data_IF_998243833110
#
_entry.id   IF_998243833110
#
_cell.length_a   1.000
_cell.length_b   1.000
_cell.length_c   1.000
_cell.angle_alpha   90.00
_cell.angle_beta   90.00
_cell.angle_gamma   90.00
#
_symmetry.space_group_name_H-M   'P 1'
#
loop_
_entity.id
_entity.type
_entity.pdbx_description
1 polymer ?
#
# COMPACT_ATOMS: atom_id res chain seq x y z
N UNK A 1 -2.66 -22.25 -5.24
CA UNK A 1 -2.42 -23.40 -5.80
C UNK A 1 -3.85 -23.27 -7.64
N UNK A 2 -5.01 -22.84 -7.01
CA UNK A 2 -5.84 -23.21 -8.00
C UNK A 2 -5.60 -22.33 -9.28
N UNK A 3 -5.85 -21.07 -8.76
CA UNK A 3 -5.74 -19.93 -9.60
C UNK A 3 -3.94 -19.78 -10.24
N UNK A 4 -3.11 -20.41 -9.85
CA UNK A 4 -1.79 -20.60 -10.41
C UNK A 4 -1.82 -21.93 -11.47
N UNK A 5 -2.43 -22.65 -11.61
CA UNK A 5 -3.24 -23.61 -12.36
C UNK A 5 -3.94 -23.66 -13.47
N UNK A 6 -5.19 -22.23 -13.09
CA UNK A 6 -5.39 -21.46 -13.72
C UNK A 6 -4.55 -20.34 -15.21
N UNK A 7 -3.26 -20.36 -14.75
CA UNK A 7 -2.83 -19.57 -15.42
C UNK A 7 -2.67 -18.11 -14.49
N UNK A 8 -2.90 -18.10 -13.14
CA UNK A 8 -2.36 -16.54 -12.99
C UNK A 8 -1.08 -16.84 -12.10
N UNK A 9 -0.62 -15.50 -12.67
CA UNK A 9 0.93 -15.44 -12.33
C UNK A 9 1.00 -13.69 -11.21
N UNK A 10 -0.02 -13.32 -10.83
CA UNK A 10 0.27 -11.97 -10.06
C UNK A 10 -0.92 -12.41 -9.46
N UNK A 11 -0.79 -12.22 -7.92
CA UNK A 11 -1.37 -12.22 -6.54
C UNK A 11 -1.79 -10.99 -5.48
N UNK A 12 -2.56 -10.06 -5.33
CA UNK A 12 -2.64 -9.43 -4.64
C UNK A 12 -3.25 -9.37 -3.26
N UNK A 13 -2.71 -9.67 -2.14
CA UNK A 13 -3.65 -9.08 -1.07
C UNK A 13 -4.41 -8.36 -0.85
N UNK A 14 -5.14 -8.00 0.27
CA UNK A 14 -5.94 -6.45 0.41
C UNK A 14 -5.80 -6.52 1.86
N UNK A 15 -5.00 -6.07 2.34
CA UNK A 15 -5.12 -6.35 4.12
C UNK A 15 -4.99 -4.61 4.68
N UNK A 16 -5.91 -4.73 5.64
CA UNK A 16 -6.87 -4.06 6.32
C UNK A 16 -6.24 -3.81 7.77
N UNK A 17 -5.83 -4.83 8.43
CA UNK A 17 -4.98 -5.32 9.35
C UNK A 17 -4.17 -4.41 9.93
N UNK A 18 -3.16 -4.47 9.01
CA UNK A 18 -1.61 -3.90 8.84
C UNK A 18 -2.32 -2.16 9.02
N UNK A 19 -3.16 -1.87 8.62
CA UNK A 19 -3.59 -0.09 8.49
C UNK A 19 -4.03 0.21 9.79
N UNK A 20 -4.78 -1.18 10.54
CA UNK A 20 -5.34 -0.50 11.75
C UNK A 20 -4.45 -0.50 12.86
N UNK A 21 -3.08 -1.70 12.67
CA UNK A 21 -2.28 -1.67 13.48
C UNK A 21 -1.67 0.15 13.55
N UNK A 22 -1.46 0.75 12.30
CA UNK A 22 -0.72 1.86 12.35
C UNK A 22 -1.32 3.24 13.14
N UNK A 23 -3.21 2.68 13.68
CA UNK A 23 -4.01 3.80 14.06
C UNK A 23 -3.90 3.97 15.01
N UNK A 24 -3.43 4.83 15.86
CA UNK A 24 -3.47 5.21 17.18
C UNK A 24 -4.49 4.75 18.50
N UNK A 25 -5.49 5.07 17.61
CA UNK A 25 -6.87 4.77 18.50
C UNK A 25 -6.67 2.97 18.90
N UNK A 26 -6.39 2.40 17.65
CA UNK A 26 -6.09 1.10 17.94
C UNK A 26 -5.19 0.53 18.59
N UNK A 27 -4.52 1.31 18.75
CA UNK A 27 -3.04 0.96 19.45
C UNK A 27 -3.33 1.24 21.07
N UNK A 28 -3.85 2.41 21.54
CA UNK A 28 -4.60 2.47 23.22
C UNK A 28 -5.77 1.54 23.34
N UNK A 29 -6.13 0.89 21.99
CA UNK A 29 -7.34 -0.11 22.36
C UNK A 29 -6.97 -1.25 23.21
N UNK A 30 -6.05 -1.78 21.86
CA UNK A 30 -5.14 -3.37 22.72
C UNK A 30 -4.27 -3.06 23.57
N UNK A 31 -3.53 -1.87 24.06
CA UNK A 31 -3.16 -1.82 24.88
C UNK A 31 -3.93 -1.43 26.47
N UNK A 32 -4.79 -1.06 26.58
CA UNK A 32 -5.71 -1.48 27.64
C UNK A 32 -6.59 -2.55 27.91
N UNK A 33 -6.37 -3.80 27.17
CA UNK A 33 -6.22 -4.78 27.12
C UNK A 33 -4.93 -6.23 27.70
N UNK A 34 -3.72 -5.16 27.93
CA UNK A 34 -2.83 -5.23 28.10
C UNK A 34 -2.51 -6.07 26.90
N UNK A 35 -2.49 -5.80 25.63
CA UNK A 35 -1.37 -6.38 24.25
C UNK A 35 -0.66 -5.35 23.96
N UNK A 36 0.27 -6.15 23.63
CA UNK A 36 1.24 -5.42 22.98
C UNK A 36 1.05 -5.63 21.71
N UNK A 37 1.37 -4.33 20.77
CA UNK A 37 1.30 -4.16 19.26
C UNK A 37 2.58 -5.14 18.50
N UNK A 38 3.55 -5.07 19.05
CA UNK A 38 4.52 -5.99 18.56
C UNK A 38 4.32 -7.01 18.95
N UNK A 39 3.77 -7.60 19.84
CA UNK A 39 3.62 -9.37 19.78
C UNK A 39 2.25 -9.71 18.98
N UNK A 40 1.46 -8.76 18.59
CA UNK A 40 0.53 -9.18 17.24
C UNK A 40 0.61 -8.95 16.26
N UNK A 41 1.65 -8.00 16.06
CA UNK A 41 2.06 -7.77 14.47
C UNK A 41 3.60 -8.88 14.20
N UNK A 42 4.05 -9.16 15.13
CA UNK A 42 4.72 -10.49 14.93
C UNK A 42 3.96 -12.17 14.56
N UNK A 43 2.68 -12.10 15.64
CA UNK A 43 2.02 -13.52 15.34
C UNK A 43 1.37 -12.92 13.70
N UNK A 44 0.79 -11.95 13.36
CA UNK A 44 -0.13 -11.62 12.33
C UNK A 44 0.52 -11.77 10.83
N UNK A 45 2.07 -11.38 11.34
CA UNK A 45 3.18 -11.74 10.60
C UNK A 45 3.31 -13.22 10.08
N UNK A 46 3.83 -13.93 11.25
CA UNK A 46 3.66 -15.57 10.64
C UNK A 46 2.78 -16.23 10.13
N UNK A 47 1.33 -15.86 10.32
CA UNK A 47 0.56 -16.51 9.62
C UNK A 47 0.21 -15.53 8.42
N UNK A 48 0.79 -14.55 7.95
CA UNK A 48 0.71 -14.35 6.62
C UNK A 48 1.86 -15.24 6.05
N UNK A 49 2.85 -15.15 6.14
CA UNK A 49 4.54 -15.89 5.93
C UNK A 49 3.66 -17.56 5.75
N UNK A 50 2.90 -18.07 6.33
CA UNK A 50 2.81 -19.20 6.74
C UNK A 50 1.67 -19.51 5.47
N UNK A 51 0.51 -18.80 4.99
CA UNK A 51 -0.35 -18.59 4.00
C UNK A 51 0.69 -18.83 2.58
N UNK A 52 1.65 -17.71 2.81
CA UNK A 52 2.35 -17.42 0.98
C UNK A 52 3.73 -19.07 1.32
N UNK A 53 3.55 -19.74 1.73
CA UNK A 53 4.21 -21.03 2.03
C UNK A 53 4.49 -21.86 0.64
N UNK A 54 5.30 -22.01 -0.02
CA UNK A 54 5.06 -23.11 -0.74
C UNK A 54 4.35 -22.35 -2.42
N UNK A 55 4.58 -21.15 -2.71
CA UNK A 55 4.00 -20.74 -3.92
C UNK A 55 5.27 -20.65 -5.07
N UNK A 56 4.76 -21.39 -6.08
CA UNK A 56 5.65 -21.08 -7.02
C UNK A 56 6.63 -19.79 -7.14
N UNK A 57 7.62 -19.93 -8.07
CA UNK A 57 8.93 -19.44 -8.03
C UNK A 57 8.46 -17.91 -9.15
N UNK A 58 7.86 -18.11 -9.90
CA UNK A 58 7.15 -17.34 -10.88
C UNK A 58 5.50 -16.27 -10.74
N UNK A 59 5.14 -16.93 -9.48
CA UNK A 59 4.05 -16.37 -8.77
C UNK A 59 4.81 -15.14 -8.08
N UNK A 60 4.18 -14.33 -8.69
CA UNK A 60 4.49 -12.49 -8.19
C UNK A 60 3.30 -12.43 -7.08
N UNK A 61 3.73 -12.50 -5.91
CA UNK A 61 2.80 -12.08 -4.41
C UNK A 61 3.18 -10.48 -4.20
N UNK A 62 1.89 -9.57 -4.11
CA UNK A 62 1.70 -8.11 -3.29
C UNK A 62 0.97 -8.46 -2.03
N UNK A 63 1.11 -7.25 -1.57
CA UNK A 63 -0.37 -6.95 -0.67
C UNK A 63 0.04 -5.62 -0.35
N UNK A 64 -1.33 -5.14 -0.70
CA UNK A 64 -2.02 -4.08 -0.34
C UNK A 64 -2.36 -3.64 0.91
N UNK A 65 -1.53 -2.57 1.52
CA UNK A 65 -2.32 -2.14 3.13
C UNK A 65 -3.00 -1.26 2.92
N UNK A 66 -4.25 -1.28 2.77
CA UNK A 66 -5.55 -0.92 2.88
C UNK A 66 -6.04 -0.29 4.11
N UNK A 67 -6.30 1.35 4.24
CA UNK A 67 -7.02 2.05 5.56
C UNK A 67 -8.28 2.28 5.25
N UNK A 68 -8.89 1.62 4.81
CA UNK A 68 -10.64 0.96 4.32
C UNK A 68 -10.82 2.43 2.99
N UNK A 69 -11.68 1.83 2.39
CA UNK A 69 -12.24 2.55 1.43
C UNK A 69 -13.84 2.20 0.83
N UNK A 70 -14.36 3.08 1.29
CA UNK A 70 -16.43 2.89 1.34
C UNK A 70 -16.50 4.41 0.65
N UNK A 71 -16.83 4.38 -0.46
CA UNK A 71 -17.90 5.52 -0.46
C UNK A 71 -16.98 6.84 -0.35
N UNK A 72 -15.65 6.76 -0.54
CA UNK A 72 -14.79 8.00 -0.34
C UNK A 72 -14.24 8.77 1.03
N UNK A 73 -14.06 7.42 1.66
CA UNK A 73 -14.05 7.18 3.50
C UNK A 73 -12.69 6.42 3.43
N UNK A 74 -12.33 6.15 4.89
CA UNK A 74 -11.10 5.57 5.38
C UNK A 74 -12.00 5.35 6.56
N UNK A 75 -11.32 4.07 7.14
CA UNK A 75 -11.02 3.72 8.61
C UNK A 75 -10.04 3.81 9.63
N UNK A 76 -8.73 3.83 8.81
CA UNK A 76 -7.60 3.78 9.81
C UNK A 76 -6.38 5.12 9.24
N UNK A 77 -5.99 5.46 10.38
CA UNK A 77 -4.48 6.58 10.04
C UNK A 77 -4.06 6.14 11.07
N UNK A 78 -2.87 7.00 10.82
CA UNK A 78 -1.42 6.78 11.23
C UNK A 78 0.06 6.02 10.19
N UNK A 79 0.95 6.86 10.30
CA UNK A 79 2.12 6.48 9.60
C UNK A 79 2.33 4.84 9.62
N UNK A 80 3.06 4.77 9.29
CA UNK A 80 3.60 3.44 8.71
C UNK A 80 5.09 2.92 9.71
N UNK A 81 5.54 3.46 10.77
CA UNK A 81 6.47 3.51 11.93
C UNK A 81 6.18 2.49 12.59
N UNK A 82 4.91 2.46 12.91
CA UNK A 82 4.99 1.02 14.40
C UNK A 82 5.13 0.13 14.07
N UNK A 83 5.00 -0.61 12.67
CA UNK A 83 4.90 -2.20 11.76
C UNK A 83 5.76 -1.90 10.60
N UNK A 84 6.80 -0.75 10.30
CA UNK A 84 7.73 -1.25 9.59
C UNK A 84 8.94 -1.93 9.78
N UNK A 85 9.14 -2.45 10.63
CA UNK A 85 10.26 -2.36 11.28
C UNK A 85 9.79 -4.55 10.96
N UNK A 86 8.30 -4.62 11.13
CA UNK A 86 7.37 -6.18 11.34
C UNK A 86 7.34 -6.17 9.97
N UNK A 87 6.43 -5.67 9.62
CA UNK A 87 5.88 -5.79 8.19
C UNK A 87 7.22 -5.57 6.69
N UNK A 88 7.77 -4.69 6.61
CA UNK A 88 8.52 -4.16 5.55
C UNK A 88 9.92 -4.97 5.24
N UNK A 89 10.31 -5.58 6.79
CA UNK A 89 11.67 -6.19 6.31
C UNK A 89 11.41 -7.80 6.55
N UNK A 90 10.18 -8.00 6.93
CA UNK A 90 9.91 -9.88 6.54
C UNK A 90 8.77 -10.64 6.25
N UNK A 91 7.84 -9.87 5.67
CA UNK A 91 6.59 -10.23 4.97
C UNK A 91 7.31 -10.99 3.53
N UNK A 92 7.02 -11.90 3.38
CA UNK A 92 6.96 -12.99 2.24
C UNK A 92 6.85 -12.45 1.05
N UNK A 93 6.67 -10.86 0.50
CA UNK A 93 5.86 -10.47 -0.37
C UNK A 93 6.83 -10.00 -1.62
N UNK A 94 6.67 -9.75 -2.99
CA UNK A 94 7.19 -9.01 -3.53
C UNK A 94 7.62 -7.64 -3.98
N UNK A 95 6.25 -6.96 -3.76
CA UNK A 95 5.34 -5.47 -3.42
C UNK A 95 4.77 -5.64 -2.24
N UNK A 96 4.95 -3.53 -1.69
CA UNK A 96 4.25 -3.31 -0.95
C UNK A 96 3.30 -2.17 -1.76
N UNK A 97 2.06 -2.19 -1.84
CA UNK A 97 1.03 -1.01 -2.36
C UNK A 97 0.64 -0.07 -1.04
N UNK A 98 1.05 0.41 -0.46
CA UNK A 98 1.13 1.63 0.35
C UNK A 98 0.43 3.19 0.09
N UNK A 99 -0.70 3.54 0.57
CA UNK A 99 -1.48 4.82 0.59
C UNK A 99 -0.63 5.66 1.36
N UNK A 100 -0.34 6.58 0.39
CA UNK A 100 0.37 7.85 0.72
C UNK A 100 -0.18 8.85 -0.01
N UNK A 101 -1.71 9.32 -0.03
CA UNK A 101 -2.40 10.18 -0.98
C UNK A 101 -2.62 11.62 -0.16
N UNK A 102 -2.66 11.35 1.19
CA UNK A 102 -2.63 12.76 2.35
C UNK A 102 -1.56 12.30 2.88
N UNK A 103 -2.09 13.48 4.26
CA UNK A 103 -0.69 13.47 5.53
C UNK A 103 -1.27 12.00 6.55
N UNK A 104 -2.84 12.04 6.58
CA UNK A 104 -2.62 10.23 7.17
C UNK A 104 -2.02 8.95 7.43
N UNK A 105 -0.92 9.01 6.52
CA UNK A 105 -0.48 8.03 6.14
C UNK A 105 1.08 8.60 6.68
N UNK A 106 1.18 9.58 7.34
CA UNK A 106 2.65 9.92 7.75
C UNK A 106 3.41 10.22 6.36
N UNK A 107 4.74 10.20 6.75
CA UNK A 107 6.14 10.02 6.01
C UNK A 107 6.71 8.99 5.52
N UNK A 108 8.15 8.66 4.10
CA UNK A 108 8.58 8.57 3.30
C UNK A 108 9.63 7.70 4.50
N UNK A 109 10.05 7.66 5.81
CA UNK A 109 10.82 7.16 6.62
C UNK A 109 10.99 5.53 6.58
N UNK A 110 9.67 4.95 7.06
CA UNK A 110 9.23 3.99 7.13
C UNK A 110 9.75 3.02 6.18
N UNK A 111 10.04 3.56 4.99
CA UNK A 111 10.77 2.69 3.92
C UNK A 111 12.16 1.94 3.55
N UNK A 112 12.80 2.91 4.64
CA UNK A 112 14.19 2.72 5.05
C UNK A 112 14.40 0.96 5.50
N UNK A 113 13.13 0.49 5.67
CA UNK A 113 12.91 -0.98 6.35
C UNK A 113 12.64 -1.82 5.51
N UNK A 114 11.95 -1.72 4.21
CA UNK A 114 11.71 -2.28 2.99
C UNK A 114 13.10 -3.68 2.67
N UNK A 115 13.06 -4.33 2.85
CA UNK A 115 14.10 -5.50 2.21
C UNK A 115 14.66 -5.34 1.07
N UNK A 116 15.82 -5.82 0.61
CA UNK A 116 16.64 -5.76 -0.33
C UNK A 116 15.20 -7.23 -1.59
N UNK A 117 15.26 -6.59 -2.79
CA UNK A 117 14.80 -7.26 -3.94
C UNK A 117 12.99 -7.10 -3.73
N UNK A 118 12.74 -6.25 -2.70
CA UNK A 118 11.09 -5.67 -2.86
C UNK A 118 11.41 -4.32 -3.56
N UNK A 119 10.05 -4.27 -4.02
CA UNK A 119 9.19 -2.95 -4.72
C UNK A 119 7.98 -2.54 -3.54
N UNK A 120 8.15 -0.75 -3.69
CA UNK A 120 7.07 -0.40 -3.38
C UNK A 120 6.08 0.55 -4.21
N UNK A 121 5.32 0.17 -4.48
CA UNK A 121 4.18 1.21 -5.09
C UNK A 121 3.48 2.21 -4.12
N UNK A 122 3.93 3.34 -4.44
CA UNK A 122 3.26 4.60 -3.89
C UNK A 122 1.95 5.04 -4.31
N UNK A 123 0.89 4.65 -3.61
CA UNK A 123 -0.30 5.13 -3.98
C UNK A 123 -0.39 6.64 -3.23
N UNK A 124 -0.09 7.64 -4.42
CA UNK A 124 0.16 9.01 -4.39
C UNK A 124 -1.14 9.41 -4.89
N UNK A 125 -1.69 8.53 -5.87
CA UNK A 125 -3.15 9.45 -6.03
C UNK A 125 -4.44 9.16 -5.73
N UNK A 126 -5.22 10.24 -5.02
CA UNK A 126 -6.60 9.30 -4.30
C UNK A 126 -7.35 9.10 -5.01
N UNK A 127 -8.17 8.33 -4.62
CA UNK A 127 -9.66 7.75 -5.56
C UNK A 127 -10.70 8.40 -4.02
N UNK A 128 -10.15 8.96 -3.34
CA UNK A 128 -11.60 9.33 -2.34
C UNK A 128 -12.13 10.63 -3.30
N UNK A 129 -11.70 11.76 -3.80
CA UNK A 129 -11.93 12.89 -4.19
C UNK A 129 -11.37 12.78 -5.99
N UNK A 130 -12.92 13.75 -6.56
CA UNK A 130 -12.43 13.76 -8.06
C UNK A 130 -10.95 14.79 -8.29
N UNK A 131 -10.71 15.64 -7.15
CA UNK A 131 -9.63 16.86 -7.90
C UNK A 131 -8.54 16.01 -8.07
N UNK A 132 -7.71 16.39 -9.40
CA UNK A 132 -6.45 16.09 -9.99
C UNK A 132 -5.39 16.08 -8.95
N UNK A 133 -4.56 15.80 -8.90
CA UNK A 133 -3.30 16.15 -8.21
C UNK A 133 -2.28 16.41 -9.19
N UNK A 134 -1.50 17.73 -8.88
CA UNK A 134 -0.64 18.34 -9.34
C UNK A 134 0.67 17.52 -9.85
N UNK A 135 0.90 17.31 -10.81
CA UNK A 135 1.85 16.36 -11.36
C UNK A 135 3.46 16.89 -11.06
N UNK A 136 3.99 17.75 -10.83
CA UNK A 136 4.85 18.16 -10.40
C UNK A 136 5.20 17.77 -8.50
N UNK A 137 3.91 18.69 -7.97
CA UNK A 137 4.11 17.61 -6.65
C UNK A 137 4.01 16.14 -6.21
N UNK A 138 3.48 15.25 -7.06
CA UNK A 138 3.60 13.90 -7.11
C UNK A 138 5.19 13.32 -7.57
N UNK A 139 5.61 14.06 -8.40
CA UNK A 139 7.23 13.87 -8.70
C UNK A 139 7.76 14.19 -7.40
N UNK A 140 7.80 15.39 -7.32
CA UNK A 140 8.57 15.86 -5.95
C UNK A 140 8.22 14.67 -4.43
N UNK A 141 7.23 14.16 -4.60
CA UNK A 141 7.09 12.82 -3.33
C UNK A 141 7.51 11.89 -3.42
N UNK A 142 7.35 11.63 -4.96
CA UNK A 142 8.52 9.95 -5.46
C UNK A 142 10.06 10.35 -5.41
N UNK A 143 10.87 11.75 -5.59
CA UNK A 143 11.73 11.98 -5.09
C UNK A 143 12.19 12.24 -3.72
N UNK A 144 11.22 12.72 -2.96
CA UNK A 144 11.41 11.85 -1.28
C UNK A 144 11.40 10.71 -0.96
N UNK A 145 10.45 9.98 -1.36
CA UNK A 145 10.40 8.80 -1.16
C UNK A 145 11.97 8.11 -1.37
N UNK A 146 12.50 7.92 -2.57
CA UNK A 146 13.95 7.74 -3.30
C UNK A 146 14.72 8.30 -2.21
N UNK A 147 14.78 9.15 -0.84
CA UNK A 147 15.73 8.92 0.01
C UNK A 147 16.12 7.99 0.81
N UNK A 148 15.32 7.04 0.75
CA UNK A 148 14.96 5.97 1.68
C UNK A 148 14.49 4.34 0.63
N UNK A 149 14.94 4.66 -0.71
CA UNK A 149 14.96 3.12 -1.33
C UNK A 149 14.83 3.61 -2.41
N UNK A 150 15.45 3.04 -3.41
CA UNK A 150 16.31 3.31 -4.66
C UNK A 150 14.94 3.51 -5.68
N UNK A 151 14.94 4.11 -7.06
CA UNK A 151 14.05 4.62 -7.77
C UNK A 151 13.71 3.65 -8.61
N UNK A 152 14.00 3.20 -9.31
CA UNK A 152 14.00 1.45 -9.74
C UNK A 152 13.37 0.77 -8.62
N UNK A 153 12.96 0.47 -7.33
CA UNK A 153 12.16 -0.39 -6.61
C UNK A 153 10.97 0.50 -6.73
N UNK A 154 10.54 1.74 -6.79
CA UNK A 154 9.63 2.57 -6.64
C UNK A 154 8.92 2.51 -7.83
N UNK A 155 7.15 2.51 -7.55
CA UNK A 155 6.14 2.29 -8.87
C UNK A 155 5.31 3.47 -8.21
N UNK A 156 4.39 3.74 -8.80
CA UNK A 156 3.32 4.70 -8.62
C UNK A 156 1.62 3.82 -9.29
N UNK A 157 1.34 4.24 -8.01
CA UNK A 157 -0.64 3.74 -8.36
C UNK A 157 -1.24 4.83 -7.37
N UNK A 158 -2.49 4.50 -7.83
CA UNK A 158 -3.57 5.41 -7.24
C UNK A 158 -3.78 4.36 -5.77
N UNK A 159 -4.13 5.36 -4.76
CA UNK A 159 -4.07 4.77 -2.79
C UNK A 159 -4.60 3.33 -2.99
N UNK A 160 -5.57 3.21 -3.47
CA UNK A 160 -6.61 2.33 -3.47
C UNK A 160 -7.70 2.18 -4.63
N UNK A 161 -8.58 1.41 -4.77
CA UNK A 161 -9.25 0.76 -6.18
C UNK A 161 -10.28 2.02 -6.46
N UNK A 162 -11.34 2.24 -6.81
CA UNK A 162 -12.00 3.34 -7.39
C UNK A 162 -13.52 2.99 -6.76
N UNK A 163 -13.78 1.89 -6.50
CA UNK A 163 -15.21 0.97 -6.35
C UNK A 163 -14.78 -0.14 -5.48
N UNK A 164 -14.58 -0.21 -4.12
CA UNK A 164 -14.05 -1.40 -3.37
C UNK A 164 -15.29 -1.93 -2.85
N UNK A 165 -16.69 -1.53 -3.26
CA UNK A 165 -17.89 -2.17 -3.10
C UNK A 165 -19.14 -1.26 -4.23
N UNK A 166 -20.20 -2.30 -4.47
CA UNK A 166 -20.85 -1.62 -5.39
C UNK A 166 -21.30 -0.24 -5.07
N UNK A 167 -21.35 0.62 -4.04
CA UNK A 167 -21.67 1.88 -4.46
C UNK A 167 -20.71 2.71 -5.27
N UNK A 168 -19.30 2.18 -5.01
CA UNK A 168 -18.48 2.97 -5.57
C UNK A 168 -17.62 4.14 -4.91
N UNK A 169 -16.46 4.85 -4.98
CA UNK A 169 -16.26 6.59 -4.53
C UNK A 169 -17.21 7.57 -5.33
N UNK A 170 -16.89 8.61 -4.63
CA UNK A 170 -17.45 9.64 -5.28
C UNK A 170 -16.64 10.26 -6.67
N UNK A 171 -16.62 9.37 -7.59
CA UNK A 171 -15.79 10.41 -8.36
C UNK A 171 -16.75 9.77 -9.65
N UNK A 172 -16.81 10.21 -10.58
CA UNK A 172 -17.28 9.79 -12.45
C UNK A 172 -16.03 9.44 -13.05
N UNK A 173 -17.06 8.44 -14.08
CA UNK A 173 -16.24 7.47 -14.60
C UNK A 173 -14.88 7.69 -15.61
N UNK A 174 -14.88 9.71 -15.63
CA UNK A 174 -14.09 10.83 -16.59
C UNK A 174 -13.04 10.88 -15.59
N UNK A 175 -13.28 11.31 -14.19
CA UNK A 175 -12.18 11.70 -13.08
C UNK A 175 -11.41 10.57 -12.95
N UNK A 176 -12.13 9.43 -13.09
CA UNK A 176 -11.14 8.10 -13.07
C UNK A 176 -10.47 7.89 -13.93
N UNK A 177 -10.67 8.04 -15.24
CA UNK A 177 -9.55 7.98 -16.41
C UNK A 177 -8.62 9.05 -16.42
N UNK A 178 -9.29 10.08 -15.82
CA UNK A 178 -7.68 11.27 -15.83
C UNK A 178 -7.19 10.98 -14.76
N UNK A 179 -7.13 10.44 -13.83
CA UNK A 179 -6.39 9.88 -12.71
C UNK A 179 -5.35 8.97 -13.39
N UNK A 180 -5.87 8.01 -13.95
CA UNK A 180 -5.25 7.05 -14.58
C UNK A 180 -3.87 7.31 -15.54
N UNK A 181 -4.53 8.34 -16.66
CA UNK A 181 -3.89 9.20 -17.20
C UNK A 181 -2.91 9.80 -16.31
N UNK A 182 -2.92 10.70 -15.58
CA UNK A 182 -1.89 11.03 -14.51
C UNK A 182 -1.03 10.23 -14.24
N UNK A 183 -1.66 9.16 -13.13
CA UNK A 183 -0.34 7.96 -13.26
C UNK A 183 0.37 7.60 -14.14
N UNK A 184 -0.34 7.02 -15.41
CA UNK A 184 1.04 6.93 -16.77
C UNK A 184 1.95 7.92 -16.88
N UNK A 185 1.19 9.61 -17.29
CA UNK A 185 2.07 10.63 -17.55
C UNK A 185 3.10 10.63 -16.44
N UNK A 186 2.94 10.46 -15.26
CA UNK A 186 3.97 10.98 -14.47
C UNK A 186 5.06 9.17 -14.05
N UNK A 187 4.63 8.18 -14.48
CA UNK A 187 5.55 7.28 -14.80
C UNK A 187 6.20 7.12 -15.93
N UNK A 188 6.03 7.31 -17.35
CA UNK A 188 6.59 7.91 -18.14
C UNK A 188 7.56 8.68 -17.96
N UNK A 189 7.40 10.12 -17.42
CA UNK A 189 8.56 10.91 -16.83
C UNK A 189 9.28 10.63 -16.17
N UNK A 190 9.02 10.07 -14.78
CA UNK A 190 10.18 9.55 -13.62
C UNK A 190 10.98 8.04 -14.10
N UNK A 191 10.13 7.10 -15.34
CA UNK A 191 10.59 5.89 -15.45
C UNK A 191 11.01 5.72 -16.89
N UNK A 192 10.83 6.51 -18.16
CA UNK A 192 10.79 6.33 -18.90
C UNK A 192 10.07 5.50 -19.80
N UNK A 193 8.74 4.81 -19.29
CA UNK A 193 8.59 3.89 -19.94
C UNK A 193 7.12 3.82 -19.96
#
# INVERSE_FOLDING_TARGET
TDLYNAGCRSIQFDDCTWGMFCDPNYQAFIAQAGVKLEDQANEYLRLNNLALEGRPADLALTTHVCRGNYHSTWASRGGYAPIAPVLFAHENVDAFYLEFDDERSGNFEPLQYVAEGKKVVLGLITTKSPRLEDKASVIARIHEAEKYIPLDRLCLSPQCGFASCEIGNKLTDLEQWNKLKLVKEIAEEVWGK
#
